data_IF_553126111583
#
_entry.id   IF_553126111583
#
_cell.length_a   1.000
_cell.length_b   1.000
_cell.length_c   1.000
_cell.angle_alpha   90.00
_cell.angle_beta   90.00
_cell.angle_gamma   90.00
#
_symmetry.space_group_name_H-M   'P 1'
#
loop_
_entity.id
_entity.type
_entity.pdbx_description
1 polymer ?
#
# COMPACT_ATOMS: atom_id res chain seq x y z
N UNK A 1 4.60 -10.93 -6.49
CA UNK A 1 5.32 -9.32 -7.30
C UNK A 1 6.30 -9.85 -7.99
N UNK A 2 6.09 -9.08 -9.08
CA UNK A 2 6.14 -9.62 -10.47
C UNK A 2 5.65 -10.73 -11.10
N UNK A 3 4.22 -9.84 -12.16
CA UNK A 3 3.33 -10.07 -12.70
C UNK A 3 4.08 -10.51 -14.25
N UNK A 4 5.10 -9.83 -14.82
CA UNK A 4 5.56 -9.78 -15.96
C UNK A 4 7.28 -10.34 -15.85
N UNK A 5 7.59 -11.28 -16.81
CA UNK A 5 9.31 -11.87 -17.17
C UNK A 5 9.87 -10.43 -16.52
N UNK A 6 11.11 -10.72 -16.44
CA UNK A 6 12.22 -9.51 -16.81
C UNK A 6 12.38 -8.87 -18.26
N UNK A 7 12.20 -7.37 -18.05
CA UNK A 7 12.48 -6.85 -19.34
C UNK A 7 13.54 -6.55 -19.74
N UNK A 8 13.68 -6.63 -20.91
CA UNK A 8 14.75 -5.86 -21.95
C UNK A 8 15.25 -4.29 -21.42
N UNK A 9 16.00 -3.57 -21.90
CA UNK A 9 15.20 -2.47 -22.13
C UNK A 9 14.50 -1.43 -22.92
N UNK A 10 14.19 -2.41 -24.22
CA UNK A 10 13.30 -1.82 -25.52
C UNK A 10 12.20 -1.95 -25.03
N UNK A 11 11.36 -3.64 -23.77
CA UNK A 11 9.98 -3.94 -23.43
C UNK A 11 9.95 -2.82 -22.25
N UNK A 12 10.81 -2.84 -21.50
CA UNK A 12 10.77 -1.92 -20.03
C UNK A 12 9.29 -0.92 -20.21
N UNK A 13 9.26 0.02 -21.26
CA UNK A 13 8.54 0.98 -21.45
C UNK A 13 6.92 0.41 -21.48
N UNK A 14 6.45 -0.46 -22.24
CA UNK A 14 5.38 -1.34 -22.23
C UNK A 14 4.98 -2.18 -21.53
N UNK A 15 5.95 -2.35 -20.53
CA UNK A 15 5.94 -3.97 -19.60
C UNK A 15 5.12 -3.06 -18.41
N UNK A 16 6.08 -1.74 -18.54
CA UNK A 16 5.38 -0.62 -17.28
C UNK A 16 4.20 0.24 -17.11
N UNK A 17 3.23 0.29 -18.66
CA UNK A 17 2.08 0.63 -18.98
C UNK A 17 1.25 -0.14 -18.40
N UNK A 18 1.32 -1.59 -19.34
CA UNK A 18 0.66 -2.89 -18.65
C UNK A 18 0.26 -3.11 -17.38
N UNK A 19 1.44 -2.69 -16.87
CA UNK A 19 1.62 -2.86 -15.32
C UNK A 19 0.78 -2.24 -14.69
N UNK A 20 0.86 -0.82 -15.16
CA UNK A 20 -0.03 0.36 -14.27
C UNK A 20 -1.55 -0.08 -14.61
N UNK A 21 -1.72 -0.41 -16.06
CA UNK A 21 -3.26 -0.55 -16.29
C UNK A 21 -3.78 -1.88 -15.44
N UNK A 22 -2.88 -3.11 -15.32
CA UNK A 22 -3.31 -4.22 -14.94
C UNK A 22 -3.73 -3.99 -13.10
N UNK A 23 -3.36 -3.01 -12.48
CA UNK A 23 -3.97 -2.75 -11.51
C UNK A 23 -5.71 -1.89 -10.97
N UNK A 24 -6.30 -2.62 -10.11
CA UNK A 24 -7.79 -2.97 -10.33
C UNK A 24 -8.09 -1.52 -9.69
N UNK A 25 -8.71 -0.95 -9.51
CA UNK A 25 -9.12 0.26 -8.82
C UNK A 25 -9.61 -0.11 -7.29
N UNK A 26 -9.80 -1.41 -6.83
CA UNK A 26 -10.35 -1.94 -5.25
C UNK A 26 -8.88 -1.84 -5.05
N UNK A 27 -7.76 -2.20 -5.54
CA UNK A 27 -6.12 -2.38 -4.86
C UNK A 27 -6.02 -1.03 -4.82
N UNK A 28 -5.66 -0.03 -5.65
CA UNK A 28 -5.64 1.45 -5.37
C UNK A 28 -6.45 1.93 -4.19
N UNK A 29 -7.81 1.82 -4.02
CA UNK A 29 -8.14 1.82 -2.51
C UNK A 29 -8.13 1.23 -1.63
N UNK A 30 -7.53 0.21 -1.49
CA UNK A 30 -7.01 -0.83 -0.34
C UNK A 30 -6.02 -0.01 -0.35
N UNK A 31 -4.72 -0.19 -1.30
CA UNK A 31 -3.57 0.53 -0.71
C UNK A 31 -3.90 1.94 -0.05
N UNK A 32 -4.46 2.88 -0.70
CA UNK A 32 -4.61 4.17 0.04
C UNK A 32 -5.21 4.25 1.37
N UNK A 33 -6.45 3.32 1.48
CA UNK A 33 -6.63 3.16 3.24
C UNK A 33 -5.72 2.62 4.35
N UNK A 34 -4.97 1.93 4.08
CA UNK A 34 -4.35 0.52 4.43
C UNK A 34 -2.87 2.23 4.98
N UNK A 35 -2.39 2.96 3.80
CA UNK A 35 -1.56 3.81 4.10
C UNK A 35 -1.95 4.79 4.97
N UNK A 36 -3.59 5.36 4.93
CA UNK A 36 -3.44 6.33 6.16
C UNK A 36 -3.69 5.76 7.44
N UNK A 37 -3.90 4.48 7.66
CA UNK A 37 -3.62 4.23 8.67
C UNK A 37 -2.29 3.87 9.39
N UNK A 38 -1.48 3.76 8.73
CA UNK A 38 0.35 4.05 9.12
C UNK A 38 0.27 5.92 9.54
N UNK A 39 -0.24 6.50 8.45
CA UNK A 39 -0.14 8.14 8.50
C UNK A 39 -0.40 8.79 9.62
N UNK A 40 -1.64 7.92 9.86
CA UNK A 40 -2.94 8.34 11.39
C UNK A 40 -2.19 7.51 12.61
N UNK A 41 -1.45 6.46 12.84
CA UNK A 41 -0.26 6.26 13.80
C UNK A 41 0.93 7.06 14.03
N UNK A 42 1.77 7.48 12.82
CA UNK A 42 2.84 8.38 12.77
C UNK A 42 2.47 9.58 12.90
N UNK A 43 1.31 9.89 13.09
CA UNK A 43 0.71 11.50 13.90
C UNK A 43 0.58 11.51 15.03
N UNK A 44 0.51 10.31 15.71
CA UNK A 44 0.11 10.21 16.96
C UNK A 44 1.46 9.39 17.62
N UNK A 45 3.03 9.78 16.94
CA UNK A 45 3.75 9.43 17.10
C UNK A 45 4.77 7.93 17.36
N UNK A 46 3.47 7.03 16.61
CA UNK A 46 4.59 5.79 16.54
C UNK A 46 5.07 5.56 15.72
N UNK A 47 6.28 4.78 16.11
CA UNK A 47 7.22 4.27 15.03
C UNK A 47 6.44 3.52 13.93
N UNK A 48 7.43 2.54 13.53
CA UNK A 48 7.00 1.40 12.13
C UNK A 48 6.41 -0.05 12.93
N UNK A 49 7.15 -0.20 13.86
CA UNK A 49 6.48 -1.63 14.83
C UNK A 49 5.30 -1.35 15.16
N UNK A 50 5.27 0.01 16.00
CA UNK A 50 3.83 0.04 17.16
C UNK A 50 3.04 0.58 16.25
N UNK A 51 2.98 1.02 15.04
CA UNK A 51 2.20 1.31 13.58
C UNK A 51 1.54 0.21 13.04
N UNK A 52 2.37 -0.39 12.93
CA UNK A 52 2.15 -2.05 12.50
C UNK A 52 1.62 -3.19 13.38
N UNK A 53 1.80 -3.21 14.85
CA UNK A 53 0.78 -3.21 16.09
C UNK A 53 -0.43 -2.71 15.93
N UNK A 54 -0.58 -1.28 15.94
CA UNK A 54 -1.65 -0.62 16.15
C UNK A 54 -2.82 -1.33 14.83
N UNK A 55 -1.91 -0.89 13.64
CA UNK A 55 -3.15 -1.27 12.51
C UNK A 55 -3.72 -2.80 12.51
N UNK A 56 -2.75 -4.14 12.92
CA UNK A 56 -3.02 -5.05 13.43
C UNK A 56 -3.75 -5.29 14.13
N UNK A 57 -4.32 -4.68 15.26
CA UNK A 57 -4.95 -4.73 17.12
C UNK A 57 -5.86 -3.74 16.50
N UNK A 58 -6.38 -2.84 16.07
CA UNK A 58 -7.23 -2.06 15.82
C UNK A 58 -7.79 -1.68 14.21
N UNK A 59 -8.00 -3.42 13.49
CA UNK A 59 -8.20 -3.62 11.96
C UNK A 59 -9.67 -2.72 11.85
N UNK A 60 -10.82 -3.07 13.10
CA UNK A 60 -11.76 -2.68 12.40
C UNK A 60 -11.92 -1.25 12.83
N UNK A 61 -11.29 -0.39 13.37
CA UNK A 61 -11.11 0.62 13.64
C UNK A 61 -10.33 1.38 12.36
N UNK A 62 -11.01 3.13 12.06
CA UNK A 62 -10.25 3.65 10.25
C UNK A 62 -9.28 4.55 11.14
N UNK A 63 -8.99 4.87 12.24
CA UNK A 63 -8.10 5.71 12.99
C UNK A 63 -7.86 4.99 14.05
N UNK A 64 -6.86 5.13 15.27
CA UNK A 64 -6.54 5.12 16.56
C UNK A 64 -7.33 5.51 17.19
N UNK A 65 -7.88 4.69 18.61
CA UNK A 65 -9.06 5.50 19.42
C UNK A 65 -8.05 6.28 20.28
N UNK A 66 -9.03 7.73 20.94
CA UNK A 66 -8.34 8.57 21.85
C UNK A 66 -7.70 7.57 23.15
#
# INVERSE_FOLDING_TARGET
YRIFPESSSEDLEWNMLEALESVSLASMRRFAIRSSRFADAYFHGLDGADAAWANKKYRGHRALPP
#
